data_IF_691184089480
#
_entry.id   IF_691184089480
#
_cell.length_a   1.000
_cell.length_b   1.000
_cell.length_c   1.000
_cell.angle_alpha   90.00
_cell.angle_beta   90.00
_cell.angle_gamma   90.00
#
_symmetry.space_group_name_H-M   'P 1'
#
loop_
_entity.id
_entity.type
_entity.pdbx_description
1 polymer ?
#
# COMPACT_ATOMS: atom_id res chain seq x y z
N UNK A 1 -17.47 -3.93 73.11
CA UNK A 1 -18.50 -3.90 72.13
C UNK A 1 -17.63 -4.45 70.78
N UNK A 2 -17.80 -5.71 70.66
CA UNK A 2 -17.05 -6.65 69.54
C UNK A 2 -18.61 -6.56 68.67
N UNK A 3 -18.43 -6.09 66.97
CA UNK A 3 -18.85 -6.20 66.33
C UNK A 3 -18.92 -7.55 65.17
N UNK A 4 -19.78 -8.14 65.16
CA UNK A 4 -20.32 -9.44 64.40
C UNK A 4 -20.46 -9.23 63.28
N UNK A 5 -19.46 -8.70 62.28
CA UNK A 5 -19.32 -8.37 61.06
C UNK A 5 -19.98 -9.95 60.42
N UNK A 6 -21.54 -9.35 59.96
CA UNK A 6 -22.12 -10.39 59.37
C UNK A 6 -21.61 -11.39 58.54
N UNK A 7 -21.04 -12.89 57.88
CA UNK A 7 -20.23 -13.13 57.08
C UNK A 7 -20.96 -13.14 56.11
N UNK A 8 -22.58 -13.82 55.85
CA UNK A 8 -23.20 -13.26 54.58
C UNK A 8 -23.04 -12.08 53.87
N UNK A 9 -23.04 -11.01 54.22
CA UNK A 9 -23.40 -10.12 53.78
C UNK A 9 -22.28 -9.46 53.09
N UNK A 10 -20.70 -9.75 53.43
CA UNK A 10 -19.49 -9.73 53.16
C UNK A 10 -19.04 -10.12 52.01
N UNK A 11 -19.86 -11.81 51.66
CA UNK A 11 -19.83 -12.43 50.66
C UNK A 11 -20.69 -11.73 49.40
N UNK A 12 -21.67 -11.81 49.75
CA UNK A 12 -22.70 -11.21 48.72
C UNK A 12 -21.81 -10.23 48.29
N UNK A 13 -21.67 -8.83 48.82
CA UNK A 13 -20.77 -7.68 48.17
C UNK A 13 -19.55 -8.01 47.42
N UNK A 14 -18.83 -8.74 47.49
CA UNK A 14 -18.32 -9.23 47.16
C UNK A 14 -17.89 -10.58 45.72
N UNK A 15 -19.24 -11.04 45.85
CA UNK A 15 -19.33 -11.57 44.41
C UNK A 15 -20.43 -10.64 43.76
N UNK A 16 -20.84 -9.63 44.13
CA UNK A 16 -21.74 -8.80 43.11
C UNK A 16 -20.91 -8.06 42.44
N UNK A 17 -20.03 -7.46 42.95
CA UNK A 17 -18.52 -6.84 42.69
C UNK A 17 -17.55 -7.26 41.73
N UNK A 18 -17.59 -9.34 41.63
CA UNK A 18 -16.44 -9.75 41.01
C UNK A 18 -17.49 -10.24 39.14
N UNK A 19 -19.18 -10.58 39.73
CA UNK A 19 -19.84 -9.96 38.36
C UNK A 19 -19.79 -9.06 38.08
N UNK A 20 -19.77 -7.91 38.62
CA UNK A 20 -19.68 -6.79 37.43
C UNK A 20 -18.30 -6.25 37.18
N UNK A 21 -16.99 -6.83 37.62
CA UNK A 21 -15.64 -6.65 37.29
C UNK A 21 -15.69 -7.69 35.80
N UNK A 22 -16.47 -8.85 35.83
CA UNK A 22 -16.43 -9.69 34.83
C UNK A 22 -16.76 -9.27 33.45
N UNK A 23 -17.94 -9.04 34.14
CA UNK A 23 -19.14 -7.94 32.31
C UNK A 23 -18.27 -6.76 32.21
N UNK A 24 -17.18 -6.14 32.80
CA UNK A 24 -16.91 -4.98 32.56
C UNK A 24 -15.68 -5.06 31.42
N UNK A 25 -14.82 -6.72 31.84
CA UNK A 25 -13.85 -6.70 31.10
C UNK A 25 -14.81 -7.95 29.85
N UNK A 26 -15.54 -8.16 29.95
CA UNK A 26 -16.11 -8.48 28.82
C UNK A 26 -16.50 -7.64 27.66
N UNK A 27 -17.48 -6.37 28.21
CA UNK A 27 -17.48 -5.50 27.42
C UNK A 27 -16.16 -4.68 26.73
N UNK A 28 -15.28 -4.26 27.41
CA UNK A 28 -14.02 -3.58 27.11
C UNK A 28 -13.05 -4.85 26.32
N UNK A 29 -13.50 -6.07 26.37
CA UNK A 29 -12.88 -7.08 25.31
C UNK A 29 -13.39 -6.75 23.95
N UNK A 30 -14.79 -7.14 23.79
CA UNK A 30 -15.54 -6.45 22.53
C UNK A 30 -15.63 -5.11 22.15
N UNK A 31 -15.04 -4.22 23.23
CA UNK A 31 -14.92 -3.22 22.49
C UNK A 31 -13.48 -2.53 21.46
N UNK A 32 -12.82 -3.72 22.04
CA UNK A 32 -11.13 -3.14 22.25
C UNK A 32 -11.62 -4.02 20.50
N UNK A 33 -12.01 -5.24 20.34
CA UNK A 33 -12.34 -6.23 18.90
C UNK A 33 -13.02 -4.89 18.24
N UNK A 34 -13.72 -4.54 18.80
CA UNK A 34 -14.53 -3.36 17.18
C UNK A 34 -13.28 -2.21 17.01
N UNK A 35 -12.59 -1.94 18.22
CA UNK A 35 -11.91 -1.08 17.62
C UNK A 35 -10.89 -1.12 16.38
N UNK A 36 -10.44 -2.51 17.18
CA UNK A 36 -9.21 -3.22 16.30
C UNK A 36 -9.72 -3.54 14.76
N UNK A 37 -10.88 -4.37 14.84
CA UNK A 37 -11.75 -4.53 13.40
C UNK A 37 -11.74 -2.80 12.73
N UNK A 38 -12.23 -1.42 13.08
CA UNK A 38 -12.06 -0.59 12.74
C UNK A 38 -11.08 -0.14 12.24
N UNK A 39 -9.98 0.15 13.37
CA UNK A 39 -8.69 0.44 13.30
C UNK A 39 -7.78 -0.19 11.66
N UNK A 40 -8.27 -1.93 12.24
CA UNK A 40 -7.47 -3.02 11.10
C UNK A 40 -8.16 -2.85 9.43
N UNK A 41 -9.25 -1.99 9.48
CA UNK A 41 -9.54 -2.30 8.00
C UNK A 41 -9.40 -0.31 7.39
N UNK A 42 -9.11 0.41 8.50
CA UNK A 42 -8.73 1.55 7.84
C UNK A 42 -7.07 1.79 7.98
N UNK A 43 -6.23 1.09 7.61
CA UNK A 43 -4.48 1.20 7.28
C UNK A 43 -5.05 1.45 5.57
N UNK A 44 -5.69 2.62 5.45
CA UNK A 44 -5.31 3.66 3.88
C UNK A 44 -4.10 4.05 4.59
N UNK A 45 -3.02 3.90 3.58
CA UNK A 45 -1.93 4.48 3.88
C UNK A 45 -2.42 6.09 3.08
N UNK A 46 -2.85 7.19 3.62
CA UNK A 46 -3.14 8.26 3.38
C UNK A 46 -1.86 9.05 2.93
N UNK A 47 -0.84 8.95 1.53
CA UNK A 47 0.11 10.07 1.85
C UNK A 47 0.15 11.12 0.55
N UNK A 48 -0.26 11.94 1.39
CA UNK A 48 -0.26 13.29 0.82
C UNK A 48 -1.82 13.21 0.47
N UNK A 49 -2.73 13.47 1.53
CA UNK A 49 -4.39 13.70 1.01
C UNK A 49 -4.83 12.76 0.21
N UNK A 50 -4.01 11.21 -0.40
CA UNK A 50 -4.78 10.59 -1.36
C UNK A 50 -4.70 9.18 -0.72
N UNK A 51 -5.41 9.00 -0.38
CA UNK A 51 -5.57 7.37 0.62
C UNK A 51 -5.26 6.31 -0.39
N UNK A 52 -4.06 5.54 0.05
CA UNK A 52 -4.02 4.22 -1.13
C UNK A 52 -4.65 3.51 -0.64
N UNK A 53 -6.06 3.13 -1.63
CA UNK A 53 -6.54 1.74 -1.23
C UNK A 53 -6.04 0.37 -1.64
N UNK A 54 -5.28 -0.28 -0.93
CA UNK A 54 -4.55 -1.15 -1.10
C UNK A 54 -5.91 -2.80 -1.91
N UNK A 55 -7.13 -2.52 -1.51
CA UNK A 55 -8.34 -2.67 -2.22
C UNK A 55 -8.36 -2.83 -3.95
N UNK A 56 -7.71 -1.34 -4.44
CA UNK A 56 -7.50 -1.65 -5.74
C UNK A 56 -6.40 -2.05 -6.22
N UNK A 57 -5.09 -2.31 -5.59
CA UNK A 57 -4.35 -3.24 -5.93
C UNK A 57 -4.25 -4.41 -6.08
N UNK A 58 -5.15 -4.84 -5.52
CA UNK A 58 -5.97 -6.44 -4.99
C UNK A 58 -6.74 -6.86 -6.47
N UNK A 59 -7.01 -5.84 -6.93
CA UNK A 59 -7.71 -6.24 -8.24
C UNK A 59 -6.71 -6.85 -9.39
N UNK A 60 -5.67 -6.26 -9.06
CA UNK A 60 -4.24 -6.50 -10.33
C UNK A 60 -3.65 -7.81 -9.98
N UNK A 61 -3.20 -8.56 -10.56
CA UNK A 61 -2.97 -9.77 -10.64
C UNK A 61 -1.92 -10.30 -11.61
N UNK A 62 -0.99 -10.26 -11.70
CA UNK A 62 -0.19 -10.55 -12.68
C UNK A 62 -0.35 -11.83 -13.32
N UNK A 63 -0.87 -11.48 -15.04
CA UNK A 63 -0.77 -12.83 -15.41
C UNK A 63 -0.23 -14.00 -15.73
N UNK A 64 -0.44 -15.39 -15.29
CA UNK A 64 0.44 -15.74 -15.75
C UNK A 64 1.36 -16.07 -16.61
N UNK A 65 2.57 -15.41 -16.26
CA UNK A 65 3.42 -15.73 -17.56
C UNK A 65 4.21 -13.98 -17.22
N UNK A 66 3.88 -13.33 -16.76
CA UNK A 66 4.42 -11.75 -16.34
C UNK A 66 5.23 -12.25 -14.74
N UNK A 67 6.27 -11.84 -14.98
CA UNK A 67 7.45 -11.45 -14.26
C UNK A 67 7.29 -9.74 -13.39
N UNK A 68 6.74 -9.34 -14.07
CA UNK A 68 6.77 -7.91 -13.14
C UNK A 68 5.43 -7.39 -14.07
N UNK A 69 4.08 -6.91 -13.60
CA UNK A 69 3.08 -6.62 -13.67
C UNK A 69 3.14 -4.85 -12.68
N UNK A 70 2.68 -4.05 -14.22
CA UNK A 70 1.86 -2.88 -13.29
C UNK A 70 0.23 -2.68 -13.76
N UNK A 71 0.26 -2.11 -13.08
CA UNK A 71 -1.37 -1.53 -13.35
C UNK A 71 -1.00 -0.21 -14.86
N UNK A 72 -1.04 -0.40 -16.21
CA UNK A 72 -0.45 0.04 -17.30
C UNK A 72 -1.71 1.01 -17.79
N UNK A 73 -2.81 0.96 -17.16
CA UNK A 73 -4.26 1.63 -17.01
C UNK A 73 -3.92 3.60 -17.41
N UNK A 74 -4.33 3.87 -18.31
CA UNK A 74 -3.97 5.28 -18.30
C UNK A 74 -5.39 5.94 -17.17
N UNK A 75 -4.55 7.15 -16.41
CA UNK A 75 -5.35 7.38 -15.41
C UNK A 75 -5.32 8.72 -15.54
N UNK A 76 -6.81 9.11 -15.83
CA UNK A 76 -7.00 10.74 -16.05
C UNK A 76 -7.07 11.24 -14.44
N UNK A 77 -6.31 12.34 -14.24
CA UNK A 77 -5.58 13.07 -13.08
C UNK A 77 -6.97 14.20 -13.02
N UNK A 78 -8.34 13.46 -12.49
CA UNK A 78 -9.44 14.57 -12.28
C UNK A 78 -9.23 15.08 -10.97
N UNK A 79 -8.27 14.87 -10.02
CA UNK A 79 -7.88 15.57 -8.79
C UNK A 79 -5.81 15.88 -8.77
N UNK A 80 -5.30 16.99 -7.66
CA UNK A 80 -4.35 17.25 -7.69
C UNK A 80 -3.35 15.84 -7.72
N UNK A 81 -4.06 14.66 -7.53
CA UNK A 81 -2.56 13.20 -7.15
C UNK A 81 -3.82 12.70 -8.09
N UNK A 82 -2.80 11.56 -8.24
CA UNK A 82 -3.27 10.15 -8.64
C UNK A 82 -2.01 8.87 -8.14
N UNK A 83 -2.91 7.81 -8.06
CA UNK A 83 -2.17 5.88 -7.68
C UNK A 83 -2.11 5.36 -8.70
N UNK A 84 -0.85 5.02 -8.66
CA UNK A 84 -0.89 3.37 -9.29
C UNK A 84 -0.09 2.73 -8.60
N UNK A 85 -0.46 1.31 -9.34
CA UNK A 85 -0.24 -0.07 -8.59
C UNK A 85 0.72 -0.40 -9.19
N UNK A 86 1.96 -1.13 -8.50
CA UNK A 86 3.02 -1.98 -9.17
C UNK A 86 3.34 -3.45 -8.59
N UNK A 87 2.99 -4.53 -8.98
CA UNK A 87 3.07 -5.68 -8.70
C UNK A 87 4.36 -5.85 -9.17
N UNK A 88 5.45 -6.49 -8.09
CA UNK A 88 6.67 -7.79 -8.61
C UNK A 88 6.45 -9.19 -8.43
N UNK A 89 6.21 -9.76 -9.33
CA UNK A 89 6.60 -11.37 -8.94
C UNK A 89 7.41 -11.95 -9.11
N UNK A 90 8.14 -12.44 -8.08
CA UNK A 90 9.16 -13.75 -8.24
C UNK A 90 8.68 -15.19 -9.06
N UNK A 91 8.70 -15.18 -10.50
CA UNK A 91 8.66 -16.83 -10.90
C UNK A 91 9.55 -17.09 -10.85
N UNK A 92 11.07 -17.40 -10.22
CA UNK A 92 11.86 -17.98 -9.65
C UNK A 92 11.66 -18.84 -8.93
N UNK A 93 12.14 -20.16 -8.93
CA UNK A 93 12.47 -20.92 -7.97
C UNK A 93 13.11 -20.60 -6.52
N UNK A 94 13.82 -19.61 -6.36
CA UNK A 94 14.82 -18.93 -6.07
C UNK A 94 14.55 -17.62 -5.74
N UNK A 95 14.56 -17.06 -4.29
CA UNK A 95 14.61 -15.99 -3.84
C UNK A 95 15.49 -14.87 -4.55
N UNK A 96 15.05 -14.05 -5.04
CA UNK A 96 15.81 -12.81 -6.11
C UNK A 96 15.80 -11.45 -5.49
N UNK A 97 16.78 -10.21 -5.86
CA UNK A 97 16.80 -9.54 -5.25
C UNK A 97 15.76 -8.57 -6.56
N UNK A 98 15.21 -7.64 -6.56
CA UNK A 98 14.97 -7.09 -7.25
C UNK A 98 14.59 -5.35 -7.02
N UNK A 99 15.32 -4.58 -7.93
CA UNK A 99 15.34 -3.26 -7.92
C UNK A 99 14.40 -2.37 -8.93
N UNK A 100 13.84 -1.54 -8.92
CA UNK A 100 13.36 -0.68 -9.52
C UNK A 100 13.20 0.33 -9.43
N UNK A 101 13.00 1.63 -10.93
CA UNK A 101 13.19 3.06 -10.79
C UNK A 101 12.09 3.38 -12.16
N UNK A 102 11.71 4.88 -11.99
CA UNK A 102 11.09 5.48 -12.58
C UNK A 102 11.52 6.69 -13.19
N UNK A 103 11.41 6.59 -14.33
CA UNK A 103 12.19 7.65 -15.33
C UNK A 103 11.20 8.47 -15.78
N UNK A 104 10.79 9.67 -16.34
CA UNK A 104 9.89 10.79 -16.60
C UNK A 104 9.84 11.79 -15.41
N UNK A 105 8.88 12.28 -15.81
CA UNK A 105 7.73 12.76 -16.47
C UNK A 105 8.04 12.99 -18.07
N UNK A 106 7.40 12.48 -19.03
CA UNK A 106 7.81 12.96 -20.31
C UNK A 106 6.09 13.54 -20.91
N UNK A 107 6.14 14.17 -21.57
CA UNK A 107 4.73 14.88 -22.43
C UNK A 107 4.79 14.37 -23.89
N UNK A 108 3.35 13.82 -24.00
CA UNK A 108 3.52 12.67 -25.30
C UNK A 108 2.84 13.93 -25.91
N UNK A 109 4.10 13.97 -27.35
CA UNK A 109 3.41 15.30 -28.51
C UNK A 109 3.41 14.54 -29.47
N UNK A 110 2.83 14.77 -30.72
CA UNK A 110 2.66 14.82 -32.00
C UNK A 110 4.22 14.19 -32.76
N UNK A 111 4.99 14.85 -32.29
CA UNK A 111 6.34 14.61 -32.68
C UNK A 111 7.35 13.64 -32.03
N UNK A 112 6.86 13.63 -30.72
CA UNK A 112 7.13 12.20 -29.88
C UNK A 112 6.74 12.46 -27.94
N UNK A 113 8.07 11.74 -27.63
CA UNK A 113 7.90 12.42 -26.41
C UNK A 113 8.96 13.45 -25.54
N UNK A 114 8.73 14.39 -25.04
CA UNK A 114 9.63 15.37 -24.50
C UNK A 114 9.54 15.48 -23.10
N UNK A 115 10.90 16.05 -22.41
CA UNK A 115 10.70 16.33 -21.22
C UNK A 115 9.59 17.02 -20.62
N UNK A 116 8.57 16.36 -19.59
CA UNK A 116 7.56 17.05 -19.16
C UNK A 116 7.93 17.83 -17.66
N UNK A 117 7.17 18.80 -17.41
CA UNK A 117 7.55 19.63 -15.93
C UNK A 117 5.77 18.99 -15.97
N UNK A 118 6.26 19.92 -14.04
CA UNK A 118 5.19 20.35 -13.46
C UNK A 118 4.28 19.19 -13.09
N UNK A 119 4.49 17.29 -13.23
CA UNK A 119 4.22 16.55 -12.15
C UNK A 119 5.19 15.65 -11.22
N UNK A 120 5.14 15.61 -10.13
CA UNK A 120 5.79 15.34 -9.25
C UNK A 120 5.37 13.17 -8.92
N UNK A 121 6.82 12.40 -8.52
CA UNK A 121 6.08 11.29 -8.20
C UNK A 121 6.88 11.20 -6.35
N UNK A 122 6.21 10.17 -5.90
CA UNK A 122 6.65 9.61 -4.98
C UNK A 122 6.54 8.29 -4.72
N UNK A 123 7.32 7.74 -3.86
CA UNK A 123 7.03 6.21 -4.37
C UNK A 123 7.56 5.44 -2.36
N UNK A 124 6.40 4.97 -2.25
CA UNK A 124 6.35 4.80 -0.26
C UNK A 124 7.50 4.11 -0.10
N UNK A 125 8.51 3.32 -0.75
CA UNK A 125 10.10 2.98 -0.52
C UNK A 125 11.16 2.88 -1.85
N UNK A 126 11.92 4.11 -1.94
CA UNK A 126 12.99 4.32 -2.41
C UNK A 126 14.13 3.77 -1.51
N UNK A 127 14.68 3.18 -1.95
CA UNK A 127 16.39 2.94 -2.15
C UNK A 127 17.07 1.08 -1.81
N UNK A 128 16.07 0.46 -1.51
CA UNK A 128 17.42 -0.91 -1.67
C UNK A 128 16.36 -2.07 -2.15
N UNK A 129 17.55 -2.69 -3.07
CA UNK A 129 16.84 -4.14 -3.42
C UNK A 129 16.05 -4.90 -2.54
N UNK A 130 14.98 -4.79 -3.25
CA UNK A 130 13.84 -5.99 -2.31
C UNK A 130 13.99 -7.32 -2.71
N UNK A 131 13.57 -8.33 -1.42
CA UNK A 131 14.12 -9.84 -1.70
C UNK A 131 12.50 -9.90 -1.78
N UNK A 132 12.41 -10.93 -3.14
CA UNK A 132 11.49 -11.59 -2.77
C UNK A 132 11.31 -12.70 -3.26
N UNK A 133 10.59 -13.60 -1.97
CA UNK A 133 10.35 -15.08 -2.00
C UNK A 133 9.99 -15.67 -3.17
N UNK A 134 10.41 -17.48 -3.73
CA UNK A 134 9.56 -17.85 -4.73
C UNK A 134 8.27 -17.66 -4.85
N UNK A 135 7.81 -17.60 -6.03
CA UNK A 135 6.40 -17.63 -6.28
C UNK A 135 5.36 -16.36 -5.24
N UNK A 136 5.82 -15.43 -4.68
CA UNK A 136 5.94 -14.45 -3.60
C UNK A 136 5.66 -13.04 -5.13
N UNK A 137 4.50 -12.16 -4.57
CA UNK A 137 4.52 -10.45 -4.75
C UNK A 137 4.79 -9.62 -4.09
N UNK A 138 5.37 -8.49 -4.49
CA UNK A 138 5.37 -7.16 -3.87
C UNK A 138 4.97 -6.32 -4.46
N UNK A 139 3.89 -5.49 -3.66
CA UNK A 139 3.03 -4.72 -4.30
C UNK A 139 3.71 -2.85 -3.77
N UNK A 140 3.80 -1.64 -4.32
CA UNK A 140 4.17 -0.80 -4.03
C UNK A 140 3.04 0.31 -4.89
N UNK A 141 3.31 1.54 -4.78
CA UNK A 141 2.16 2.36 -4.54
C UNK A 141 3.14 3.59 -5.32
N UNK A 142 2.53 3.96 -6.25
CA UNK A 142 3.28 5.37 -7.01
C UNK A 142 2.06 6.32 -6.69
N UNK A 143 2.65 7.34 -6.46
CA UNK A 143 1.90 8.45 -6.21
C UNK A 143 2.13 9.34 -7.04
N UNK A 144 1.43 10.19 -8.00
CA UNK A 144 1.82 11.39 -8.78
C UNK A 144 1.05 12.42 -8.61
N UNK A 145 1.94 13.72 -8.33
CA UNK A 145 1.32 14.84 -7.90
C UNK A 145 0.93 15.51 -8.66
N UNK A 146 0.17 16.30 -9.44
CA UNK A 146 0.58 17.46 -10.32
C UNK A 146 0.58 19.42 -9.74
N UNK A 147 1.78 19.35 -9.78
CA UNK A 147 2.05 20.97 -8.79
C UNK A 147 1.91 21.50 -10.20
N UNK A 148 1.63 21.88 -11.00
CA UNK A 148 1.75 22.57 -12.37
C UNK A 148 1.94 22.43 -13.56
N UNK A 149 1.32 20.90 -13.83
CA UNK A 149 1.62 20.60 -15.48
C UNK A 149 0.74 20.82 -16.19
N UNK A 150 0.88 21.20 -17.29
CA UNK A 150 0.18 21.73 -18.69
C UNK A 150 -0.63 20.32 -19.30
N UNK A 151 -1.79 20.96 -19.70
CA UNK A 151 -2.60 19.75 -20.23
C UNK A 151 -2.56 18.94 -21.44
N UNK A 152 -2.47 17.74 -20.92
CA UNK A 152 -1.99 16.48 -21.74
C UNK A 152 -1.40 15.53 -21.76
N UNK A 153 -1.32 14.45 -21.94
CA UNK A 153 -0.80 13.07 -21.72
C UNK A 153 0.44 13.25 -21.54
N UNK A 154 1.29 12.67 -20.45
CA UNK A 154 2.44 12.52 -19.81
C UNK A 154 2.59 11.08 -19.46
N UNK A 155 4.02 10.32 -20.03
CA UNK A 155 4.10 9.17 -19.84
C UNK A 155 5.33 8.89 -18.38
N UNK A 156 5.33 7.83 -18.29
CA UNK A 156 6.53 7.31 -17.58
C UNK A 156 7.10 5.97 -17.36
N UNK A 157 8.03 5.97 -17.73
CA UNK A 157 8.83 4.83 -17.83
C UNK A 157 9.25 3.86 -16.34
N UNK A 158 9.16 2.84 -16.69
CA UNK A 158 9.60 2.22 -15.23
C UNK A 158 10.26 0.81 -15.68
N UNK A 159 11.49 1.01 -15.04
CA UNK A 159 12.20 0.02 -15.41
C UNK A 159 12.60 -0.95 -14.19
N UNK A 160 12.80 -2.52 -14.01
CA UNK A 160 12.67 -3.35 -13.24
C UNK A 160 13.96 -4.27 -13.40
N UNK A 161 15.26 -4.27 -12.77
CA UNK A 161 16.30 -4.55 -12.33
C UNK A 161 16.32 -6.10 -11.36
N UNK A 162 16.73 -6.98 -11.97
CA UNK A 162 16.80 -8.09 -10.69
C UNK A 162 18.30 -8.42 -10.63
N UNK A 163 18.72 -8.97 -9.55
CA UNK A 163 20.04 -9.63 -8.80
C UNK A 163 19.96 -11.18 -8.35
N UNK A 164 20.81 -11.79 -9.26
CA UNK A 164 20.54 -13.22 -8.47
C UNK A 164 21.97 -13.59 -9.32
N UNK A 165 22.49 -14.15 -7.57
CA UNK A 165 24.24 -14.88 -7.52
C UNK A 165 24.93 -14.44 -8.33
N UNK A 166 25.06 -12.65 -7.98
CA UNK A 166 25.74 -11.69 -8.48
C UNK A 166 25.47 -11.15 -9.95
N UNK A 167 25.02 -11.99 -10.84
CA UNK A 167 24.62 -11.08 -12.33
C UNK A 167 23.17 -10.32 -11.99
N UNK A 168 23.52 -8.93 -12.98
CA UNK A 168 22.30 -8.55 -12.66
C UNK A 168 21.78 -8.64 -13.98
N UNK A 169 20.49 -8.52 -14.34
CA UNK A 169 19.88 -8.46 -15.57
C UNK A 169 18.73 -7.81 -15.80
N UNK A 170 18.70 -6.75 -16.18
CA UNK A 170 17.95 -5.87 -16.06
C UNK A 170 16.58 -6.20 -17.61
N UNK A 171 15.00 -5.83 -16.36
CA UNK A 171 14.00 -5.81 -16.84
C UNK A 171 13.25 -4.57 -17.47
N UNK A 172 13.68 -4.08 -18.56
CA UNK A 172 12.95 -3.01 -19.09
C UNK A 172 11.30 -3.17 -19.22
N UNK A 173 10.58 -2.52 -18.69
CA UNK A 173 8.90 -3.34 -18.54
C UNK A 173 8.01 -1.73 -17.84
N UNK A 174 7.52 -1.53 -19.56
CA UNK A 174 6.09 -0.83 -19.46
C UNK A 174 6.44 0.67 -19.20
N UNK A 175 5.68 1.56 -20.33
CA UNK A 175 5.12 2.98 -19.83
C UNK A 175 3.89 3.11 -19.70
N UNK A 176 3.86 3.69 -18.52
CA UNK A 176 1.86 3.77 -17.95
C UNK A 176 2.34 5.31 -18.35
N UNK A 177 0.67 5.62 -18.24
CA UNK A 177 0.38 7.38 -19.13
C UNK A 177 -0.55 7.80 -17.66
N UNK A 178 -0.47 9.60 -17.72
CA UNK A 178 -1.21 10.26 -16.86
C UNK A 178 -1.79 11.25 -17.70
N UNK A 179 -3.25 11.46 -17.87
CA UNK A 179 -3.55 12.59 -18.85
C UNK A 179 -4.08 13.82 -17.80
N UNK A 180 -3.22 15.03 -17.89
CA UNK A 180 -4.04 16.10 -17.12
C UNK A 180 -4.83 16.76 -17.75
N UNK A 181 -6.08 17.12 -17.56
CA UNK A 181 -7.09 17.62 -18.50
C UNK A 181 -6.87 18.95 -18.38
#
# INVERSE_FOLDING_TARGET
MTYRVNKKGAIQLSTNFLVSLIIALAFFGVGMFIITTIVGKSRELCVGGVCLNDEECDKFGCLPGEDVCIDSSSKVMHKKAVTFCMTIFNKYLNTHKFKWSIDGPYRVTPEGLEPGAGLEYKMTTINDFVLIQPKKSVKKHILIKNIGAEPGTYSFNLTVKHKYNGHLSDYEKEVFFVTVP
#
